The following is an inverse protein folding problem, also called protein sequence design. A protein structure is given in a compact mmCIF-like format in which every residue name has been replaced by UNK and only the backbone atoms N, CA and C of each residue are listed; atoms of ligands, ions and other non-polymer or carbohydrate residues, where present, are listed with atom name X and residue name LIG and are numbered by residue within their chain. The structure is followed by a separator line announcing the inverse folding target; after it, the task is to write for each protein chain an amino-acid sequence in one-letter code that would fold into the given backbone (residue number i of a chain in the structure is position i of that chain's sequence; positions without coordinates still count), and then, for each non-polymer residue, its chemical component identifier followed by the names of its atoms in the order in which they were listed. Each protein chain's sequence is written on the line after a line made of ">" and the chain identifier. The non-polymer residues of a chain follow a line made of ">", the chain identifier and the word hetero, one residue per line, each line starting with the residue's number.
data_IF_020782431705
#
_entry.id   IF_020782431705
#
_cell.length_a   1.000
_cell.length_b   1.000
_cell.length_c   1.000
_cell.angle_alpha   90.00
_cell.angle_beta   90.00
_cell.angle_gamma   90.00
#
_symmetry.space_group_name_H-M   'P 1'
#
loop_
_entity.id
_entity.type
_entity.pdbx_description
1 polymer ?
#
# COMPACT_ATOMS: atom_id res chain seq x y z
N UNK A 1 20.97 -0.21 -17.55
CA UNK A 1 21.55 -0.34 -16.64
C UNK A 1 20.65 0.23 -15.12
N UNK A 2 19.52 1.13 -15.71
CA UNK A 2 18.95 1.85 -14.76
C UNK A 2 17.89 0.44 -13.96
N UNK A 3 17.39 -0.45 -14.89
CA UNK A 3 16.31 -1.61 -14.70
C UNK A 3 16.54 -2.27 -13.90
N UNK A 4 18.15 -2.83 -13.52
CA UNK A 4 18.26 -3.30 -12.91
C UNK A 4 17.98 -3.63 -11.68
N UNK A 5 18.34 -2.45 -10.74
CA UNK A 5 17.41 -1.91 -9.46
C UNK A 5 16.27 -1.75 -9.44
N UNK A 6 15.41 -1.53 -10.39
CA UNK A 6 13.68 -1.18 -10.25
C UNK A 6 13.42 -2.19 -9.46
N UNK A 7 13.77 -3.76 -9.15
CA UNK A 7 12.63 -4.49 -8.95
C UNK A 7 12.75 -4.40 -7.48
N UNK A 8 13.81 -3.99 -7.10
CA UNK A 8 14.53 -4.31 -5.52
C UNK A 8 13.92 -3.02 -4.50
N UNK A 9 13.67 -2.19 -5.36
CA UNK A 9 12.37 -0.77 -4.96
C UNK A 9 11.08 -0.65 -5.04
N UNK A 10 10.78 -1.32 -6.33
CA UNK A 10 9.00 -1.23 -6.62
C UNK A 10 8.66 -2.61 -5.85
N UNK A 11 9.39 -4.06 -5.65
CA UNK A 11 8.76 -4.96 -5.28
C UNK A 11 8.47 -4.51 -3.84
N UNK A 12 9.05 -4.32 -3.08
CA UNK A 12 8.59 -3.72 -1.01
C UNK A 12 7.83 -2.67 -1.24
N UNK A 13 8.11 -2.01 -2.10
CA UNK A 13 7.06 -0.88 -2.08
C UNK A 13 5.37 -1.11 -2.93
N UNK A 14 5.30 -1.39 -3.60
CA UNK A 14 3.96 -2.15 -4.05
C UNK A 14 3.54 -3.71 -3.77
N UNK A 15 4.36 -4.59 -2.98
CA UNK A 15 4.28 -5.81 -2.29
C UNK A 15 3.84 -5.36 -0.59
N UNK A 16 4.60 -4.58 -0.19
CA UNK A 16 4.54 -4.10 1.31
C UNK A 16 4.12 -3.08 1.76
N UNK A 17 4.61 -1.65 1.55
CA UNK A 17 4.28 0.14 1.85
C UNK A 17 2.47 -0.06 1.14
N UNK A 18 2.40 0.06 0.16
CA UNK A 18 1.24 0.64 -0.77
C UNK A 18 0.37 -0.49 0.19
N UNK A 19 0.34 -1.91 -0.12
CA UNK A 19 -0.98 -2.28 0.67
C UNK A 19 -1.18 -2.48 2.23
N UNK A 20 -0.17 -1.67 3.25
CA UNK A 20 -0.07 -1.35 4.49
C UNK A 20 -1.03 0.18 3.85
N UNK A 21 -0.71 0.79 3.52
CA UNK A 21 -1.47 2.07 3.23
C UNK A 21 -3.13 1.86 3.09
N UNK A 22 -2.63 1.22 1.83
CA UNK A 22 -4.22 0.70 1.67
C UNK A 22 -5.53 -0.06 2.45
N UNK A 23 -4.92 -0.80 2.83
CA UNK A 23 -5.53 -1.57 4.02
C UNK A 23 -5.74 -0.28 5.54
N UNK A 24 -4.90 0.36 5.95
CA UNK A 24 -5.01 1.20 6.51
C UNK A 24 -6.12 2.75 6.57
N UNK A 25 -5.94 2.85 5.02
CA UNK A 25 -6.88 3.71 4.76
C UNK A 25 -8.47 3.02 4.55
N UNK A 26 -8.60 2.06 3.76
CA UNK A 26 -9.94 1.27 3.76
C UNK A 26 -10.79 1.05 5.04
N UNK A 27 -9.43 0.72 6.03
CA UNK A 27 -10.08 0.52 7.62
C UNK A 27 -10.44 1.60 8.39
N UNK A 28 -9.97 2.77 8.04
CA UNK A 28 -10.39 3.49 8.47
C UNK A 28 -11.82 4.15 7.94
N UNK A 29 -12.31 3.96 6.14
CA UNK A 29 -13.14 4.47 5.88
C UNK A 29 -14.42 3.62 6.23
N UNK A 30 -14.19 2.30 6.13
CA UNK A 30 -15.18 1.12 6.61
C UNK A 30 -15.61 1.70 7.96
N UNK A 31 -15.01 1.66 8.76
CA UNK A 31 -15.32 2.32 10.50
C UNK A 31 -16.11 3.55 10.24
N UNK A 32 -15.54 4.67 8.91
CA UNK A 32 -16.23 5.73 8.91
C UNK A 32 -18.09 5.49 8.46
N UNK A 33 -17.63 4.15 7.85
CA UNK A 33 -19.09 4.11 7.17
C UNK A 33 -19.76 3.08 7.97
N UNK A 34 -19.81 2.16 8.91
CA UNK A 34 -20.68 1.82 10.05
C UNK A 34 -20.94 2.89 11.08
N UNK A 35 -20.80 3.74 11.36
CA UNK A 35 -20.90 4.59 12.34
C UNK A 35 -21.56 5.97 11.89
N UNK A 36 -22.39 5.61 10.94
CA UNK A 36 -22.88 6.72 10.08
C UNK A 36 -24.63 6.00 9.30
#
# INVERSE_FOLDING_TARGET
>A
MISAYLPSVFVPLVGLVFPAIAMAFLFVQIEKEEIF
#
